data_IF_168679416463
#
_entry.id   IF_168679416463
#
_cell.length_a   1.000
_cell.length_b   1.000
_cell.length_c   1.000
_cell.angle_alpha   90.00
_cell.angle_beta   90.00
_cell.angle_gamma   90.00
#
_symmetry.space_group_name_H-M   'P 1'
#
loop_
_entity.id
_entity.type
_entity.pdbx_description
1 polymer ?
#
# COMPACT_ATOMS: atom_id res chain seq x y z
N UNK A 1 22.20 4.29 -10.52
CA UNK A 1 20.78 4.24 -9.79
C UNK A 1 20.12 5.57 -10.40
N UNK A 2 19.00 5.15 -11.07
CA UNK A 2 18.12 6.52 -11.82
C UNK A 2 17.20 6.62 -10.68
N UNK A 3 16.21 7.81 -11.48
CA UNK A 3 15.48 8.62 -10.36
C UNK A 3 14.09 7.58 -10.09
N UNK A 4 14.21 6.33 -11.25
CA UNK A 4 12.80 5.46 -10.90
C UNK A 4 13.54 3.98 -9.85
N UNK A 5 14.58 3.87 -9.59
CA UNK A 5 15.37 3.15 -8.71
C UNK A 5 14.99 3.99 -7.64
N UNK A 6 15.38 4.57 -7.03
CA UNK A 6 15.06 5.53 -5.89
C UNK A 6 13.61 5.66 -5.47
N UNK A 7 12.39 5.58 -6.39
CA UNK A 7 10.91 6.06 -6.49
C UNK A 7 11.00 4.39 -5.74
N UNK A 8 11.27 3.67 -6.55
CA UNK A 8 10.99 2.31 -6.08
C UNK A 8 11.18 1.17 -4.76
N UNK A 9 12.89 1.96 -4.36
CA UNK A 9 13.44 1.88 -2.87
C UNK A 9 12.05 2.46 -2.13
N UNK A 10 11.81 3.50 -2.53
CA UNK A 10 10.90 4.17 -1.70
C UNK A 10 9.52 3.36 -1.71
N UNK A 11 8.73 3.32 -2.63
CA UNK A 11 7.84 2.42 -2.72
C UNK A 11 7.71 0.94 -1.91
N UNK A 12 9.04 0.49 -1.82
CA UNK A 12 9.03 -0.58 -1.00
C UNK A 12 8.88 -0.52 0.32
N UNK A 13 10.01 0.22 0.87
CA UNK A 13 10.09 1.11 2.29
C UNK A 13 8.72 1.09 3.17
N UNK A 14 7.77 1.92 2.16
CA UNK A 14 6.51 2.58 2.66
C UNK A 14 5.56 1.72 2.04
N UNK A 15 5.29 0.88 1.20
CA UNK A 15 4.48 -0.50 0.81
C UNK A 15 4.73 -1.05 1.60
N UNK A 16 5.95 -2.03 2.34
CA UNK A 16 6.10 -3.27 2.84
C UNK A 16 6.88 -2.92 4.05
N UNK A 17 7.78 -2.21 4.19
CA UNK A 17 8.78 -1.98 5.13
C UNK A 17 8.26 -1.49 6.25
N UNK A 18 7.21 -0.39 6.42
CA UNK A 18 6.83 0.79 7.25
C UNK A 18 5.33 -0.28 7.28
N UNK A 19 4.39 -0.70 6.31
CA UNK A 19 3.36 -1.11 6.44
C UNK A 19 3.29 -2.44 7.32
N UNK A 20 3.76 -3.26 6.93
CA UNK A 20 3.88 -4.47 7.77
C UNK A 20 3.52 -4.23 9.04
N UNK A 21 4.78 -3.71 10.28
CA UNK A 21 4.66 -3.50 11.03
C UNK A 21 3.43 -2.04 11.76
N UNK A 22 3.06 -1.49 11.12
CA UNK A 22 1.85 -0.86 11.41
C UNK A 22 0.38 -1.46 11.15
N UNK A 23 0.63 -2.91 10.25
CA UNK A 23 -0.83 -3.83 10.07
C UNK A 23 -0.91 -4.67 11.05
N UNK A 24 0.04 -4.55 11.98
CA UNK A 24 -0.12 -6.01 12.92
C UNK A 24 -0.21 -5.14 14.05
N UNK A 25 -0.31 -3.59 14.61
CA UNK A 25 -0.58 -3.46 15.89
C UNK A 25 -1.97 -3.71 15.94
N UNK A 26 -2.25 -4.04 17.15
CA UNK A 26 -3.19 -4.12 17.73
C UNK A 26 -4.38 -3.13 17.71
N UNK A 27 -3.46 -1.62 17.60
CA UNK A 27 -4.52 0.00 18.01
C UNK A 27 -5.45 0.15 16.41
N UNK A 28 -6.56 0.51 16.01
CA UNK A 28 -7.38 0.54 14.97
C UNK A 28 -6.50 1.70 14.20
N UNK A 29 -6.04 2.86 14.65
CA UNK A 29 -5.68 3.73 14.15
C UNK A 29 -4.37 3.17 13.37
N UNK A 30 -3.44 2.77 13.83
CA UNK A 30 -2.01 2.32 13.36
C UNK A 30 -2.42 1.31 12.40
N UNK A 31 -3.61 0.45 12.15
CA UNK A 31 -3.66 -0.45 11.18
C UNK A 31 -3.99 0.30 9.73
N UNK A 32 -4.90 0.92 9.95
CA UNK A 32 -5.30 2.35 9.09
C UNK A 32 -4.45 2.99 8.13
N UNK A 33 -3.16 3.17 9.37
CA UNK A 33 -2.24 4.06 8.29
C UNK A 33 -1.16 3.03 7.88
N UNK A 34 -1.00 1.74 8.08
CA UNK A 34 -0.58 0.53 7.68
C UNK A 34 -1.31 0.80 6.60
N UNK A 35 -2.54 0.45 6.01
CA UNK A 35 -3.24 0.17 5.06
C UNK A 35 -3.05 1.47 3.78
N UNK A 36 -3.23 2.84 4.40
CA UNK A 36 -2.52 3.99 3.35
C UNK A 36 -1.23 4.06 3.26
N UNK A 37 -0.16 2.95 3.72
CA UNK A 37 0.82 3.14 3.26
C UNK A 37 1.65 1.83 2.54
N UNK A 38 0.30 0.99 2.56
CA UNK A 38 0.37 0.31 1.22
C UNK A 38 -0.28 -0.14 0.23
N UNK A 39 -1.12 1.51 0.35
CA UNK A 39 -1.62 2.36 -0.96
C UNK A 39 -0.74 3.17 -1.56
N UNK A 40 -0.06 3.59 -0.85
CA UNK A 40 0.64 4.97 -1.25
C UNK A 40 2.16 3.91 -2.07
N UNK A 41 2.82 3.12 -1.67
CA UNK A 41 3.61 2.31 -1.96
C UNK A 41 3.28 1.71 -3.36
N UNK A 42 1.99 1.22 -3.23
CA UNK A 42 1.40 0.08 -4.53
C UNK A 42 1.42 1.13 -5.63
N UNK A 43 0.59 2.28 -5.25
CA UNK A 43 0.85 3.17 -6.55
C UNK A 43 2.21 3.91 -6.88
N UNK A 44 3.06 4.34 -6.00
CA UNK A 44 4.49 3.90 -6.56
C UNK A 44 5.14 3.30 -7.48
N UNK A 45 4.98 2.24 -6.74
CA UNK A 45 5.20 0.56 -7.41
C UNK A 45 4.80 0.61 -9.04
N UNK A 46 3.59 0.93 -8.89
CA UNK A 46 2.91 1.00 -10.71
C UNK A 46 3.38 2.23 -11.71
N UNK A 47 3.60 3.31 -11.20
CA UNK A 47 4.09 3.77 -12.04
C UNK A 47 5.73 3.34 -12.25
N UNK A 48 6.72 3.07 -11.22
CA UNK A 48 8.05 2.44 -11.86
C UNK A 48 7.40 1.50 -12.58
N UNK A 49 7.08 0.65 -12.59
CA UNK A 49 6.38 -0.82 -13.22
C UNK A 49 6.37 -0.82 -14.55
N UNK A 50 5.02 0.21 -14.79
CA UNK A 50 4.62 1.07 -16.69
C UNK A 50 6.18 1.11 -17.34
N UNK A 51 6.75 1.96 -16.79
CA UNK A 51 8.30 2.91 -17.16
C UNK A 51 8.72 1.76 -17.22
N UNK A 52 9.11 0.66 -16.64
CA UNK A 52 9.96 -0.60 -17.40
C UNK A 52 9.34 -1.40 -18.08
N UNK A 53 7.98 -1.26 -18.08
CA UNK A 53 7.27 -2.06 -19.23
C UNK A 53 6.64 -3.85 -18.66
N UNK A 54 6.80 -3.21 -17.01
CA UNK A 54 6.50 -4.59 -16.44
C UNK A 54 4.88 -4.92 -15.94
N UNK A 55 4.11 -5.15 -16.46
CA UNK A 55 2.33 -5.18 -17.30
C UNK A 55 2.00 -6.32 -15.74
N UNK A 56 2.73 -7.66 -15.66
CA UNK A 56 2.57 -8.33 -14.56
C UNK A 56 2.56 -7.57 -13.53
N UNK A 57 3.56 -7.18 -12.98
CA UNK A 57 3.57 -6.51 -11.59
C UNK A 57 3.08 -5.61 -11.42
N UNK A 58 2.55 -4.57 -12.83
CA UNK A 58 2.04 -3.23 -12.20
C UNK A 58 0.34 -3.86 -12.09
N UNK A 59 -0.07 -5.09 -12.91
CA UNK A 59 -1.20 -5.62 -12.15
C UNK A 59 -1.37 -6.06 -10.30
N UNK A 60 -0.15 -6.98 -10.19
CA UNK A 60 0.31 -7.06 -8.83
C UNK A 60 -0.20 -6.08 -7.93
N UNK A 61 0.63 -5.26 -8.25
CA UNK A 61 0.64 -3.97 -7.25
C UNK A 61 -0.84 -3.15 -7.51
N UNK A 62 -1.66 -3.26 -8.14
CA UNK A 62 -2.84 -2.82 -8.72
C UNK A 62 -4.18 -3.64 -7.39
N UNK A 63 -3.82 -4.95 -7.76
CA UNK A 63 -4.52 -5.94 -6.76
C UNK A 63 -4.31 -5.76 -5.25
N UNK A 64 -2.73 -5.22 -5.29
CA UNK A 64 -2.34 -4.74 -3.50
C UNK A 64 -3.22 -3.25 -3.18
N UNK A 65 -3.28 -2.71 -4.26
CA UNK A 65 -3.86 -1.39 -3.91
C UNK A 65 -5.60 -1.62 -3.36
N UNK A 66 -6.38 -1.91 -4.62
CA UNK A 66 -7.34 -2.75 -4.30
C UNK A 66 -7.52 -3.12 -2.66
N UNK A 67 -6.74 -4.20 -2.61
CA UNK A 67 -7.13 -4.96 -1.37
C UNK A 67 -6.95 -3.91 0.17
N UNK A 68 -5.58 -3.04 -0.13
CA UNK A 68 -5.95 -2.30 0.73
C UNK A 68 -6.90 -1.73 0.83
N UNK A 69 -7.69 -0.70 0.22
CA UNK A 69 -8.56 0.41 -0.09
C UNK A 69 -9.45 -0.40 0.29
N UNK A 70 -9.86 -2.06 0.16
CA UNK A 70 -11.49 -2.57 0.69
C UNK A 70 -11.08 -3.07 2.64
N UNK A 71 -10.05 -2.77 2.60
CA UNK A 71 -9.77 -3.03 4.44
C UNK A 71 -9.69 -1.89 4.65
N UNK A 72 -9.19 -1.17 4.55
CA UNK A 72 -9.52 0.58 4.64
C UNK A 72 -11.50 0.49 4.81
N UNK A 73 -11.78 0.50 3.42
CA UNK A 73 -13.57 0.35 3.60
C UNK A 73 -14.40 0.04 4.61
N UNK A 74 -13.96 -1.69 4.93
CA UNK A 74 -14.37 -2.49 5.84
C UNK A 74 -13.95 -2.14 7.30
N UNK A 75 -12.64 -1.50 7.70
CA UNK A 75 -12.40 -1.61 8.99
C UNK A 75 -12.95 0.51 9.56
N UNK A 76 -13.45 1.11 8.24
CA UNK A 76 -14.01 2.04 7.82
C UNK A 76 -15.96 1.93 8.75
N UNK A 77 -16.24 1.16 8.29
CA UNK A 77 -17.63 0.39 8.00
C UNK A 77 -17.60 -0.30 9.54
N UNK A 78 -17.07 -1.04 10.19
CA UNK A 78 -16.79 -1.59 11.44
C UNK A 78 -16.63 -0.59 12.79
N UNK A 79 -15.90 0.75 12.41
CA UNK A 79 -15.74 1.33 13.27
C UNK A 79 -17.23 2.43 13.36
N UNK A 80 -17.80 2.57 12.23
CA UNK A 80 -19.46 3.27 12.22
C UNK A 80 -20.24 2.55 13.16
N UNK A 81 -20.09 1.11 13.00
CA UNK A 81 -20.97 0.15 13.85
C UNK A 81 -21.14 0.39 15.36
N UNK A 82 -19.48 0.68 15.26
CA UNK A 82 -19.12 0.33 16.82
C UNK A 82 -19.40 1.75 17.97
N UNK A 83 -19.98 2.90 16.75
CA UNK A 83 -20.35 4.20 17.58
C UNK A 83 -21.98 4.48 17.76
#
# INVERSE_FOLDING_TARGET
MTILDIIQISSVLFGTLLAAPLIVSKKHKKRMFGLSAIATGSILAMIVQLNAGLYYFFFASAFWFLNSALAMRKMYRTNRKLS
#
